data_IF_848912773968
#
_entry.id   IF_848912773968
#
_cell.length_a   1.000
_cell.length_b   1.000
_cell.length_c   1.000
_cell.angle_alpha   90.00
_cell.angle_beta   90.00
_cell.angle_gamma   90.00
#
_symmetry.space_group_name_H-M   'P 1'
#
loop_
_entity.id
_entity.type
_entity.pdbx_description
1 polymer ?
#
# COMPACT_ATOMS: atom_id res chain seq x y z
N UNK A 1 -46.27 -7.00 -37.86
CA UNK A 1 -44.86 -7.30 -38.12
C UNK A 1 -44.59 -6.30 -37.14
N UNK A 2 -44.26 -6.62 -35.18
CA UNK A 2 -43.55 -6.57 -34.43
C UNK A 2 -42.47 -7.16 -33.60
N UNK A 3 -42.94 -8.24 -33.59
CA UNK A 3 -42.13 -9.50 -33.07
C UNK A 3 -40.89 -9.38 -33.16
N UNK A 4 -40.18 -9.07 -34.35
CA UNK A 4 -38.94 -9.15 -34.74
C UNK A 4 -37.91 -7.68 -33.81
N UNK A 5 -38.19 -6.79 -33.52
CA UNK A 5 -37.70 -5.27 -33.08
C UNK A 5 -37.89 -6.07 -31.29
N UNK A 6 -38.49 -6.59 -30.93
CA UNK A 6 -38.12 -7.45 -29.35
C UNK A 6 -37.20 -8.08 -29.28
N UNK A 7 -36.51 -8.90 -29.59
CA UNK A 7 -35.37 -10.03 -30.09
C UNK A 7 -33.85 -9.07 -29.98
N UNK A 8 -33.84 -8.00 -30.29
CA UNK A 8 -33.03 -7.19 -30.80
C UNK A 8 -32.86 -6.26 -29.70
N UNK A 9 -33.73 -6.03 -28.67
CA UNK A 9 -33.25 -5.33 -27.84
C UNK A 9 -33.02 -5.95 -26.54
N UNK A 10 -33.43 -7.54 -26.47
CA UNK A 10 -33.08 -8.37 -25.82
C UNK A 10 -31.49 -9.13 -25.97
N UNK A 11 -31.15 -8.62 -26.73
CA UNK A 11 -30.06 -9.07 -27.18
C UNK A 11 -28.33 -8.10 -26.89
N UNK A 12 -29.15 -7.11 -26.57
CA UNK A 12 -28.35 -5.49 -26.80
C UNK A 12 -28.12 -5.81 -24.94
N UNK A 13 -29.11 -6.37 -24.19
CA UNK A 13 -28.78 -6.31 -22.72
C UNK A 13 -27.78 -6.96 -21.95
N UNK A 14 -27.32 -7.96 -23.14
CA UNK A 14 -26.77 -9.09 -22.21
C UNK A 14 -25.19 -8.48 -22.50
N UNK A 15 -24.95 -7.44 -23.02
CA UNK A 15 -23.14 -6.76 -22.62
C UNK A 15 -22.81 -6.32 -21.45
N UNK A 16 -23.21 -6.54 -20.53
CA UNK A 16 -22.35 -6.60 -19.05
C UNK A 16 -21.20 -6.23 -19.24
N UNK A 17 -20.18 -5.25 -19.58
CA UNK A 17 -19.01 -5.33 -19.19
C UNK A 17 -18.79 -5.92 -17.77
N UNK A 18 -17.89 -7.14 -17.56
CA UNK A 18 -17.65 -7.72 -16.92
C UNK A 18 -16.42 -6.79 -16.20
N UNK A 19 -16.40 -6.34 -15.34
CA UNK A 19 -15.76 -5.18 -14.59
C UNK A 19 -14.58 -6.16 -13.95
N UNK A 20 -12.99 -6.32 -14.69
CA UNK A 20 -12.42 -6.20 -14.33
C UNK A 20 -11.54 -5.64 -13.11
N UNK A 21 -12.04 -6.06 -11.84
CA UNK A 21 -11.02 -5.39 -10.84
C UNK A 21 -9.98 -5.82 -10.65
N UNK A 22 -9.28 -4.76 -11.07
CA UNK A 22 -7.74 -5.16 -11.17
C UNK A 22 -7.94 -5.15 -9.34
N UNK A 23 -6.83 -5.84 -8.86
CA UNK A 23 -6.37 -6.18 -7.71
C UNK A 23 -6.06 -4.59 -7.36
N UNK A 24 -6.65 -4.60 -6.37
CA UNK A 24 -6.21 -2.67 -5.79
C UNK A 24 -6.12 -3.08 -4.15
N UNK A 25 -4.97 -2.22 -3.62
CA UNK A 25 -5.12 -1.84 -2.10
C UNK A 25 -5.84 -0.69 -1.62
N UNK A 26 -6.61 -1.03 -0.79
CA UNK A 26 -7.74 -0.42 0.26
C UNK A 26 -6.86 -0.03 1.25
N UNK A 27 -6.78 1.50 1.45
CA UNK A 27 -6.54 2.17 2.54
C UNK A 27 -7.58 2.51 3.80
N UNK A 28 -7.41 1.93 5.01
CA UNK A 28 -8.71 2.28 6.00
C UNK A 28 -7.64 2.86 7.43
N UNK A 29 -8.43 3.40 8.08
CA UNK A 29 -7.86 3.80 9.46
C UNK A 29 -6.77 4.32 9.46
N UNK A 30 -6.10 5.28 8.81
CA UNK A 30 -4.89 5.84 9.04
C UNK A 30 -4.71 6.76 9.91
N UNK A 31 -3.90 6.12 11.41
CA UNK A 31 -4.01 7.46 12.17
C UNK A 31 -2.36 7.70 12.53
N UNK A 32 -2.03 8.78 12.97
CA UNK A 32 -0.95 9.18 13.53
C UNK A 32 -0.95 9.40 15.15
N UNK A 33 -0.07 8.88 15.97
CA UNK A 33 -0.12 9.52 17.53
C UNK A 33 1.38 9.64 17.81
N UNK A 34 1.76 10.26 18.70
CA UNK A 34 2.58 10.51 19.63
C UNK A 34 3.17 9.07 20.21
N UNK A 35 4.66 9.20 20.02
CA UNK A 35 5.51 8.16 20.61
C UNK A 35 6.85 8.98 21.48
N UNK A 36 7.29 7.98 22.39
CA UNK A 36 8.77 8.70 22.89
C UNK A 36 9.46 8.78 21.55
N UNK A 37 9.41 8.47 20.62
CA UNK A 37 10.84 8.61 19.15
C UNK A 37 10.14 9.85 18.34
N UNK A 38 8.62 9.91 18.55
CA UNK A 38 8.48 11.05 17.67
C UNK A 38 6.53 10.60 17.25
N UNK A 39 6.46 10.67 16.06
CA UNK A 39 5.06 10.44 15.87
C UNK A 39 5.22 9.48 14.71
N UNK A 40 4.23 8.17 15.17
CA UNK A 40 3.66 7.10 14.19
C UNK A 40 3.11 6.88 13.86
N UNK A 41 2.75 6.19 12.56
CA UNK A 41 1.70 5.68 11.95
C UNK A 41 1.35 4.23 12.21
N UNK A 42 -0.64 4.28 12.49
CA UNK A 42 -0.77 2.83 11.72
C UNK A 42 -2.32 3.03 10.91
N UNK A 43 -1.97 1.95 10.56
CA UNK A 43 -2.75 1.81 9.06
C UNK A 43 -3.28 0.76 8.82
N UNK A 44 -4.70 0.11 8.08
CA UNK A 44 -4.80 -1.13 7.78
C UNK A 44 -5.32 -1.15 6.01
N UNK A 45 -4.45 -1.87 5.70
CA UNK A 45 -4.34 -2.15 4.44
C UNK A 45 -5.58 -3.54 4.08
N UNK A 46 -6.49 -3.39 2.83
CA UNK A 46 -6.72 -4.52 2.58
C UNK A 46 -6.61 -4.82 1.14
N UNK A 47 -6.09 -6.42 1.11
CA UNK A 47 -5.39 -6.24 -0.51
C UNK A 47 -5.43 -8.08 -0.87
N UNK A 48 -5.85 -8.52 -1.65
CA UNK A 48 -5.33 -9.73 -1.75
C UNK A 48 -4.40 -10.07 -3.38
N UNK A 49 -3.58 -11.09 -2.99
CA UNK A 49 -2.82 -11.35 -4.40
C UNK A 49 -3.79 -11.79 -5.55
N UNK A 50 -3.30 -11.40 -7.09
CA UNK A 50 -4.03 -12.41 -7.74
C UNK A 50 -3.11 -13.71 -7.90
N UNK A 51 -3.58 -14.66 -8.80
CA UNK A 51 -3.09 -16.13 -8.96
C UNK A 51 -1.69 -15.92 -9.59
N UNK A 52 -1.49 -14.80 -10.26
CA UNK A 52 -0.08 -14.52 -10.57
C UNK A 52 1.06 -14.20 -10.04
N UNK A 53 0.94 -13.18 -8.87
CA UNK A 53 1.55 -12.62 -7.64
C UNK A 53 1.40 -14.21 -6.55
N UNK A 54 0.62 -14.65 -6.61
CA UNK A 54 0.93 -15.73 -5.54
C UNK A 54 1.65 -17.59 -5.97
N UNK A 55 1.75 -17.27 -7.46
CA UNK A 55 2.53 -18.18 -8.20
C UNK A 55 3.62 -17.70 -8.40
N UNK A 56 4.00 -16.38 -8.23
CA UNK A 56 5.33 -16.09 -8.46
C UNK A 56 5.79 -16.33 -7.01
N UNK A 57 5.53 -15.74 -6.19
CA UNK A 57 6.03 -15.92 -5.09
C UNK A 57 6.07 -17.35 -4.25
N UNK A 58 5.09 -18.18 -4.73
CA UNK A 58 5.38 -19.52 -4.59
C UNK A 58 6.54 -20.21 -5.07
N UNK A 59 6.48 -20.05 -6.26
CA UNK A 59 8.33 -20.16 -6.85
C UNK A 59 9.20 -19.54 -6.68
N UNK A 60 9.15 -18.88 -5.46
CA UNK A 60 10.79 -18.49 -4.83
C UNK A 60 10.87 -17.18 -5.48
N UNK A 61 9.63 -16.11 -6.56
CA UNK A 61 10.23 -14.79 -6.55
C UNK A 61 9.81 -13.61 -5.67
N UNK A 62 10.55 -12.83 -4.81
CA UNK A 62 10.12 -12.04 -4.12
C UNK A 62 9.78 -10.83 -4.34
N UNK A 63 8.61 -10.68 -3.54
CA UNK A 63 7.76 -9.46 -3.94
C UNK A 63 8.20 -8.41 -2.99
N UNK A 64 8.34 -6.83 -3.27
CA UNK A 64 8.57 -6.03 -2.32
C UNK A 64 7.58 -5.00 -2.37
N UNK A 65 6.77 -4.77 -1.13
CA UNK A 65 6.29 -3.92 -1.20
C UNK A 65 6.61 -2.58 -0.15
N UNK A 66 5.96 -1.38 -0.89
CA UNK A 66 6.16 -0.27 0.03
C UNK A 66 5.11 0.82 0.04
N UNK A 67 4.97 1.02 1.16
CA UNK A 67 4.52 1.84 1.88
C UNK A 67 5.53 3.50 1.99
N UNK A 68 5.06 4.55 0.89
CA UNK A 68 4.86 5.21 1.43
C UNK A 68 4.42 6.36 1.69
N UNK A 69 4.74 7.45 2.88
CA UNK A 69 4.42 8.78 3.76
C UNK A 69 5.16 10.04 3.14
N UNK A 70 4.37 10.78 2.92
CA UNK A 70 4.15 12.10 2.72
C UNK A 70 3.68 12.91 3.78
N UNK A 71 4.01 14.01 4.07
CA UNK A 71 3.36 15.15 4.89
C UNK A 71 3.47 16.42 4.09
N UNK A 72 2.72 17.15 4.25
CA UNK A 72 2.57 18.54 3.56
C UNK A 72 1.53 19.73 4.62
N UNK A 73 2.53 21.04 4.58
CA UNK A 73 1.77 22.11 5.05
C UNK A 73 1.13 22.93 3.88
N UNK A 74 -0.27 23.17 3.88
CA UNK A 74 -0.95 23.78 2.96
C UNK A 74 -0.61 25.28 3.19
N UNK A 75 -0.35 25.62 1.94
CA UNK A 75 -0.36 26.91 1.88
C UNK A 75 -1.10 27.83 0.70
N UNK A 76 -1.61 29.29 1.21
CA UNK A 76 -2.31 29.56 0.60
C UNK A 76 -2.20 30.87 -0.84
N UNK A 77 -0.25 30.44 -0.83
CA UNK A 77 -0.09 31.48 -1.79
C UNK A 77 1.01 30.92 -2.60
N UNK A 78 1.57 29.52 -2.64
CA UNK A 78 2.28 29.00 -3.02
C UNK A 78 1.98 27.20 -3.15
N UNK A 79 3.23 26.57 -3.88
CA UNK A 79 2.94 25.08 -3.53
C UNK A 79 2.98 24.73 -1.87
N UNK A 80 2.24 23.45 -1.90
CA UNK A 80 2.54 23.30 -0.31
C UNK A 80 3.85 22.60 -0.32
N UNK A 81 3.84 22.90 0.63
CA UNK A 81 5.51 22.94 1.83
C UNK A 81 5.54 20.91 1.48
N UNK A 82 5.88 20.42 1.47
CA UNK A 82 6.73 19.17 1.61
C UNK A 82 7.79 19.01 2.64
N UNK A 83 7.14 18.28 4.07
CA UNK A 83 7.94 18.67 5.45
C UNK A 83 8.73 16.75 5.64
N UNK A 84 7.38 15.67 5.19
CA UNK A 84 8.58 14.60 5.18
C UNK A 84 7.90 14.05 4.36
N UNK A 85 9.02 13.04 4.17
CA UNK A 85 8.75 12.07 3.12
C UNK A 85 9.33 10.75 3.83
N UNK A 86 8.96 9.56 4.06
CA UNK A 86 9.33 8.58 4.60
C UNK A 86 8.65 7.42 3.71
N UNK A 87 9.59 5.93 3.32
CA UNK A 87 9.07 5.03 2.62
C UNK A 87 9.47 4.04 3.41
N UNK A 88 9.10 2.72 3.75
CA UNK A 88 9.12 1.38 4.58
C UNK A 88 8.58 0.16 3.35
N UNK A 89 10.48 -0.15 3.21
CA UNK A 89 10.07 -1.05 2.59
C UNK A 89 9.66 -2.82 3.15
N UNK A 90 8.90 -3.89 2.66
CA UNK A 90 8.57 -4.95 2.68
C UNK A 90 8.92 -6.22 2.34
N UNK A 91 9.12 -7.21 2.46
CA UNK A 91 9.79 -8.09 1.80
C UNK A 91 9.21 -9.14 1.76
N UNK A 92 8.34 -9.73 0.89
CA UNK A 92 7.79 -11.08 0.80
C UNK A 92 8.04 -12.31 0.07
N UNK A 93 9.00 -13.48 0.76
CA UNK A 93 9.64 -14.60 -0.20
C UNK A 93 8.80 -15.85 0.61
N UNK A 94 9.12 -17.04 -0.20
CA UNK A 94 8.44 -18.04 0.21
C UNK A 94 9.75 -19.48 0.30
N UNK A 95 9.81 -20.20 1.70
CA UNK A 95 11.55 -20.27 1.61
C UNK A 95 11.77 -21.76 1.27
N UNK A 96 11.48 -22.73 0.35
CA UNK A 96 11.15 -23.79 0.42
C UNK A 96 11.51 -24.95 1.38
N UNK A 97 12.83 -24.77 1.53
CA UNK A 97 13.54 -25.73 2.38
C UNK A 97 12.48 -25.97 4.02
N UNK A 98 11.81 -24.88 4.32
CA UNK A 98 11.14 -24.51 5.61
C UNK A 98 9.66 -24.95 5.38
N UNK A 99 9.56 -25.03 3.76
CA UNK A 99 8.27 -24.32 3.30
C UNK A 99 7.16 -23.38 3.72
N UNK A 100 8.07 -22.25 4.31
CA UNK A 100 7.52 -21.07 4.71
C UNK A 100 7.65 -19.67 4.20
N UNK A 101 6.52 -18.94 4.26
CA UNK A 101 6.57 -17.81 3.91
C UNK A 101 7.12 -16.70 4.89
N UNK A 102 7.94 -16.02 4.82
CA UNK A 102 8.78 -15.04 4.96
C UNK A 102 8.74 -13.42 4.84
N UNK A 103 8.53 -12.58 5.91
CA UNK A 103 8.41 -11.42 5.64
C UNK A 103 9.25 -10.74 6.63
N UNK A 104 9.88 -9.60 5.72
CA UNK A 104 10.52 -9.34 6.67
C UNK A 104 10.50 -7.59 6.10
N UNK A 105 11.38 -6.56 6.96
CA UNK A 105 11.28 -5.50 6.86
C UNK A 105 12.43 -4.68 7.77
N UNK A 106 13.34 -3.73 6.98
CA UNK A 106 14.62 -3.66 7.75
C UNK A 106 15.67 -4.77 7.87
N UNK A 107 15.75 -5.42 9.30
CA UNK A 107 16.55 -6.53 9.58
C UNK A 107 15.71 -6.98 10.64
N UNK A 108 14.76 -6.97 10.56
CA UNK A 108 13.73 -7.91 11.05
C UNK A 108 12.83 -9.00 10.22
N UNK A 109 12.54 -10.20 10.62
CA UNK A 109 12.06 -11.01 9.90
C UNK A 109 10.61 -11.95 10.61
N UNK A 110 9.63 -12.27 9.88
CA UNK A 110 9.14 -13.28 10.28
C UNK A 110 8.74 -14.38 9.72
N UNK A 111 8.08 -15.56 10.20
CA UNK A 111 8.09 -16.67 9.43
C UNK A 111 6.46 -17.25 9.39
N UNK A 112 6.17 -17.40 8.49
CA UNK A 112 4.74 -17.66 8.40
C UNK A 112 4.15 -19.39 7.69
N UNK A 113 3.25 -19.97 7.97
CA UNK A 113 3.22 -21.43 7.48
C UNK A 113 1.99 -21.18 6.24
N UNK A 114 1.26 -20.14 6.22
CA UNK A 114 0.34 -19.40 5.23
C UNK A 114 1.15 -18.73 4.64
N UNK A 115 0.82 -18.07 3.17
CA UNK A 115 0.61 -17.06 2.38
C UNK A 115 -0.29 -16.51 3.09
N UNK A 116 -1.33 -16.47 3.86
CA UNK A 116 -3.02 -15.36 4.06
C UNK A 116 -2.50 -15.08 5.92
N UNK A 117 -1.49 -15.57 6.07
CA UNK A 117 -1.20 -15.07 7.26
C UNK A 117 -0.24 -14.24 7.51
N UNK A 118 0.93 -14.38 6.27
CA UNK A 118 2.38 -13.69 5.90
C UNK A 118 1.34 -11.89 5.52
N UNK A 119 0.16 -12.25 4.81
CA UNK A 119 -0.30 -11.03 4.24
C UNK A 119 -1.64 -10.28 5.44
N UNK A 120 -1.36 -11.26 6.36
CA UNK A 120 -2.71 -10.86 6.96
C UNK A 120 -1.88 -9.59 8.04
N UNK A 121 -0.83 -9.96 8.56
CA UNK A 121 0.53 -9.03 9.23
C UNK A 121 1.11 -7.89 8.45
N UNK A 122 1.08 -8.03 6.99
CA UNK A 122 1.74 -7.16 6.11
C UNK A 122 0.70 -6.05 5.59
N UNK A 123 -0.80 -6.71 5.82
CA UNK A 123 -2.23 -5.63 6.05
C UNK A 123 -2.26 -4.73 6.77
N UNK A 124 -1.51 -4.86 8.38
CA UNK A 124 -1.13 -4.52 9.69
C UNK A 124 -0.19 -3.61 9.87
N UNK A 125 -0.02 -2.15 8.96
CA UNK A 125 1.17 -1.42 9.76
C UNK A 125 0.91 -0.83 10.85
N UNK A 126 1.95 -1.15 11.77
CA UNK A 126 2.02 -0.51 13.12
C UNK A 126 3.62 0.06 13.08
N UNK A 127 2.97 1.53 14.58
CA UNK A 127 4.58 1.80 14.48
C UNK A 127 5.57 2.38 13.87
N UNK A 128 4.93 2.41 12.78
CA UNK A 128 5.90 3.01 12.01
C UNK A 128 6.41 4.41 11.95
N UNK A 129 7.47 4.82 12.71
CA UNK A 129 8.20 5.96 12.84
C UNK A 129 8.51 6.94 11.42
N UNK A 130 7.09 7.78 11.83
CA UNK A 130 7.68 8.69 10.01
C UNK A 130 7.92 9.74 10.42
N UNK A 131 7.84 10.85 11.59
CA UNK A 131 8.33 11.69 12.53
C UNK A 131 9.39 11.26 13.64
N UNK A 132 10.71 12.00 13.11
CA UNK A 132 11.34 11.56 14.34
C UNK A 132 11.43 13.32 15.41
N UNK A 133 11.95 12.74 16.78
CA UNK A 133 12.06 13.56 17.81
C UNK A 133 12.56 15.29 17.01
N UNK A 134 13.74 14.90 16.10
CA UNK A 134 14.07 16.59 15.53
C UNK A 134 12.88 17.25 14.39
N UNK A 135 11.90 16.59 14.18
CA UNK A 135 10.65 17.15 13.56
C UNK A 135 10.43 18.24 13.50
N UNK A 136 10.91 19.60 14.81
CA UNK A 136 10.93 20.73 14.73
C UNK A 136 11.74 21.63 13.69
N UNK A 137 13.20 20.69 13.64
CA UNK A 137 14.17 21.17 12.44
C UNK A 137 13.25 21.19 11.17
N UNK A 138 13.03 20.16 10.94
CA UNK A 138 11.72 19.93 9.81
C UNK A 138 10.90 20.75 9.61
N UNK A 139 10.24 21.65 10.78
CA UNK A 139 8.98 22.95 10.60
C UNK A 139 8.12 22.45 11.09
N UNK A 140 8.17 20.98 11.67
CA UNK A 140 6.89 20.33 12.68
C UNK A 140 6.29 20.92 13.65
N UNK A 141 5.28 20.80 14.26
CA UNK A 141 5.06 21.26 14.87
C UNK A 141 3.48 20.68 15.98
N UNK A 142 3.98 20.60 17.13
CA UNK A 142 2.42 20.05 17.94
C UNK A 142 1.61 20.73 17.74
N UNK A 143 0.34 20.15 17.46
CA UNK A 143 -0.88 21.36 17.59
C UNK A 143 -1.72 22.08 16.00
N UNK A 144 -0.52 21.54 14.95
CA UNK A 144 -0.62 22.43 14.21
C UNK A 144 -1.43 21.41 13.25
N UNK A 145 -1.86 21.65 11.77
CA UNK A 145 -2.70 20.76 11.10
C UNK A 145 -2.07 21.03 10.08
N UNK A 146 -1.39 19.55 9.39
CA UNK A 146 -1.30 18.98 8.22
C UNK A 146 -1.99 18.06 7.05
N UNK A 147 -1.28 18.49 5.86
CA UNK A 147 -1.98 17.20 5.08
C UNK A 147 -1.34 16.24 4.96
N UNK A 148 -1.56 15.00 5.39
CA UNK A 148 -1.05 13.46 5.34
C UNK A 148 -1.46 12.60 3.94
N UNK A 149 -0.35 12.34 3.63
CA UNK A 149 -0.67 11.17 2.49
C UNK A 149 -0.11 10.32 2.57
N UNK A 150 -0.73 8.51 2.17
CA UNK A 150 0.11 7.30 2.31
C UNK A 150 -0.71 6.87 0.95
N UNK A 151 0.25 5.01 0.49
CA UNK A 151 0.09 4.86 -0.48
C UNK A 151 0.79 3.57 0.27
N UNK A 152 0.47 2.38 -0.72
CA UNK A 152 1.11 1.06 -0.75
C UNK A 152 0.97 0.72 -1.77
N UNK A 153 2.29 0.30 -2.69
CA UNK A 153 2.61 -0.69 -3.84
C UNK A 153 3.50 -1.47 -3.98
N UNK A 154 3.42 -2.42 -4.59
CA UNK A 154 4.34 -3.36 -5.33
C UNK A 154 5.33 -3.08 -5.98
N UNK A 155 6.48 -3.04 -5.38
CA UNK A 155 7.37 -2.38 -6.34
C UNK A 155 7.98 -3.27 -7.23
N UNK A 156 7.32 -3.39 -8.68
CA UNK A 156 8.34 -4.11 -10.09
C UNK A 156 9.57 -4.42 -10.41
N UNK A 157 10.32 -3.00 -9.85
CA UNK A 157 11.70 -2.43 -10.05
C UNK A 157 12.61 -3.34 -9.53
N UNK A 158 12.41 -3.86 -8.52
CA UNK A 158 13.24 -4.89 -7.40
C UNK A 158 12.97 -6.38 -7.84
N UNK A 159 11.78 -6.96 -8.68
CA UNK A 159 11.35 -8.27 -8.83
C UNK A 159 12.76 -8.34 -10.22
N UNK A 160 13.31 -9.47 -10.20
CA UNK A 160 14.36 -10.29 -11.51
C UNK A 160 13.99 -9.31 -12.56
N UNK A 161 14.79 -9.31 -13.51
CA UNK A 161 14.76 -8.76 -14.61
C UNK A 161 13.39 -9.47 -15.87
N UNK A 162 13.45 -10.76 -16.27
CA UNK A 162 12.40 -11.45 -16.68
C UNK A 162 11.16 -11.27 -16.54
N UNK A 163 11.01 -11.13 -14.57
CA UNK A 163 9.47 -10.58 -14.47
C UNK A 163 9.10 -8.94 -14.50
N UNK A 164 10.06 -8.32 -14.55
CA UNK A 164 10.06 -6.54 -14.78
C UNK A 164 9.71 -6.45 -16.24
N UNK A 165 9.78 -7.26 -17.31
CA UNK A 165 9.58 -7.19 -18.22
C UNK A 165 8.27 -7.67 -19.11
N UNK A 166 8.16 -8.97 -18.40
CA UNK A 166 6.40 -9.30 -18.57
C UNK A 166 5.68 -8.42 -17.45
N UNK A 167 6.26 -8.10 -16.31
CA UNK A 167 4.90 -6.50 -16.10
C UNK A 167 5.11 -5.19 -16.78
N UNK A 168 5.56 -5.36 -17.64
CA UNK A 168 5.71 -4.21 -18.43
C UNK A 168 4.14 -4.26 -19.39
N UNK A 169 3.40 -3.27 -18.93
CA UNK A 169 1.45 -3.46 -19.97
C UNK A 169 0.70 -4.80 -18.84
N UNK A 170 1.35 -5.34 -18.24
CA UNK A 170 0.51 -6.27 -17.69
C UNK A 170 -0.15 -5.77 -16.27
N UNK A 171 -1.34 -5.67 -16.35
CA UNK A 171 -1.96 -5.30 -15.37
C UNK A 171 -1.90 -5.99 -13.70
N UNK A 172 -1.90 -7.37 -14.29
CA UNK A 172 -1.36 -8.43 -13.15
C UNK A 172 -0.17 -8.34 -11.98
N UNK A 173 0.39 -7.24 -12.77
CA UNK A 173 1.69 -7.04 -12.12
C UNK A 173 1.76 -5.52 -11.20
N UNK A 174 0.46 -5.12 -11.35
CA UNK A 174 0.39 -4.12 -11.14
C UNK A 174 -0.49 -3.68 -9.89
N UNK A 175 -0.13 -3.78 -8.58
CA UNK A 175 -0.99 -4.00 -7.28
C UNK A 175 -0.64 -2.64 -6.60
N UNK A 176 -1.35 -1.90 -6.29
CA UNK A 176 -0.82 -0.10 -5.75
C UNK A 176 -2.42 0.05 -5.17
N UNK A 177 -1.93 1.06 -4.00
CA UNK A 177 -3.42 1.99 -3.47
C UNK A 177 -2.93 3.15 -4.62
N UNK A 178 -4.32 4.26 -4.35
CA UNK A 178 -4.21 5.00 -4.38
C UNK A 178 -3.89 5.72 -3.74
N UNK A 179 -3.60 7.30 -3.48
CA UNK A 179 -3.19 8.26 -2.51
C UNK A 179 -4.26 8.05 -1.47
N UNK A 180 -4.58 7.94 -0.03
CA UNK A 180 -5.16 8.18 1.13
C UNK A 180 -4.65 9.55 1.46
N UNK A 181 -5.32 10.36 0.92
CA UNK A 181 -5.36 12.00 1.56
C UNK A 181 -6.31 12.31 3.41
N UNK A 182 -5.93 12.19 3.57
CA UNK A 182 -6.26 13.20 5.14
C UNK A 182 -5.80 14.33 5.48
N UNK A 183 -6.76 15.44 6.47
CA UNK A 183 -5.75 16.04 7.69
C UNK A 183 -5.71 15.56 8.20
N UNK A 184 -4.69 16.02 9.16
CA UNK A 184 -4.24 15.67 10.48
C UNK A 184 -3.73 16.70 11.50
N UNK A 185 -3.73 17.22 12.96
CA UNK A 185 -3.63 17.98 13.73
C UNK A 185 -2.61 17.06 14.72
N UNK A 186 -0.93 17.04 15.01
CA UNK A 186 -0.90 16.51 15.57
C UNK A 186 -1.00 16.68 16.49
N UNK A 187 -1.01 15.65 17.43
CA UNK A 187 -0.99 15.79 18.96
C UNK A 187 -0.17 15.64 20.03
N UNK A 188 -0.44 17.25 21.04
CA UNK A 188 0.88 17.28 21.85
C UNK A 188 1.75 16.20 22.22
N UNK A 189 3.01 16.40 21.89
CA UNK A 189 3.72 15.24 22.20
C UNK A 189 3.11 14.57 23.93
N UNK A 190 3.01 12.96 24.32
CA UNK A 190 3.03 12.24 25.42
C UNK A 190 4.08 12.92 26.16
N UNK A 191 3.74 13.47 27.49
CA UNK A 191 4.58 13.67 28.75
C UNK A 191 5.21 12.48 29.46
#
# INVERSE_FOLDING_TARGET
>A
MPERLRGWLLALLAIVPALVLAAEIEIANPQITASEDGYVVAVDFSFELNERLEEAVTKGVVLYFVADFEMTRPRWYWFDEKLVSRSQTYRLSYHALTRQYRLSTGGLHQSFDSLSDALRMLSRLRNWLVIDKDAEKAGVRPGETYTAALRMRLDINQLPRPFQIAALGNKDWNLTSDWKIWQVTLPAEAK
#
